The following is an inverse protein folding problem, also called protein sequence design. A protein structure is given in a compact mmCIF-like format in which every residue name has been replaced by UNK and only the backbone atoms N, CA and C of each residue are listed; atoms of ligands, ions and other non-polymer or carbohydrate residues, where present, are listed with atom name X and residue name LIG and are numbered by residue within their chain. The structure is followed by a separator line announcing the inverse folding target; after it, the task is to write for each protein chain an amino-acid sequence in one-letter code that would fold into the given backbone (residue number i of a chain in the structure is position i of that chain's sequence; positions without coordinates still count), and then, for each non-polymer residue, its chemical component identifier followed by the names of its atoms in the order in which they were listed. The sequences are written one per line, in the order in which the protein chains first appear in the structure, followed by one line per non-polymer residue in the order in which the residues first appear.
data_IF_375571988300
#
_entry.id   IF_375571988300
#
_cell.length_a   1.000
_cell.length_b   1.000
_cell.length_c   1.000
_cell.angle_alpha   90.00
_cell.angle_beta   90.00
_cell.angle_gamma   90.00
#
_symmetry.space_group_name_H-M   'P 1'
#
loop_
_entity.id
_entity.type
_entity.pdbx_description
1 polymer ?
#
# COMPACT_ATOMS: atom_id res chain seq x y z
N UNK A 1 -10.48 -1.39 15.27
CA UNK A 1 -8.90 -0.75 15.27
C UNK A 1 -8.53 -0.09 13.84
N UNK A 2 -8.54 1.31 13.67
CA UNK A 2 -7.69 1.82 12.36
C UNK A 2 -6.13 1.53 12.58
N UNK A 3 -5.05 0.58 12.82
CA UNK A 3 -3.84 0.39 12.89
C UNK A 3 -2.74 1.03 11.89
N UNK A 4 -3.63 2.15 11.37
CA UNK A 4 -2.65 2.66 9.90
C UNK A 4 -2.55 3.91 9.44
N UNK A 5 -3.45 4.98 10.93
CA UNK A 5 -3.30 6.57 10.19
C UNK A 5 -2.30 7.10 10.62
N UNK A 6 -1.04 6.66 11.40
CA UNK A 6 0.60 6.83 11.64
C UNK A 6 1.19 5.88 11.46
N UNK A 7 0.91 5.23 10.41
CA UNK A 7 2.16 4.03 9.75
C UNK A 7 3.05 5.05 9.14
N UNK A 8 4.76 4.76 9.64
CA UNK A 8 5.70 5.46 9.04
C UNK A 8 5.54 4.92 7.62
N UNK A 9 5.82 5.64 6.67
CA UNK A 9 5.78 5.78 5.09
C UNK A 9 6.45 4.64 4.31
N UNK A 10 7.49 3.99 4.75
CA UNK A 10 8.32 2.98 4.50
C UNK A 10 7.92 2.00 5.06
N UNK A 11 7.16 2.11 6.50
CA UNK A 11 6.78 0.41 6.72
C UNK A 11 5.16 0.52 5.92
N UNK A 12 4.75 1.15 5.72
CA UNK A 12 3.55 1.02 4.91
C UNK A 12 3.44 0.46 3.49
N UNK A 13 4.84 1.61 3.01
CA UNK A 13 5.32 0.64 1.53
C UNK A 13 5.24 -0.72 1.31
N UNK A 14 6.56 -0.76 2.37
CA UNK A 14 6.73 -2.62 2.51
C UNK A 14 5.89 -3.38 2.96
N UNK A 15 4.67 -3.21 3.93
CA UNK A 15 3.14 -3.86 4.15
C UNK A 15 3.32 -4.10 2.98
N UNK A 16 2.50 -3.06 2.10
CA UNK A 16 2.09 -3.02 1.13
C UNK A 16 2.11 -4.18 0.07
N UNK A 17 3.39 -3.97 -0.31
CA UNK A 17 4.17 -4.87 -1.51
C UNK A 17 4.03 -6.25 -0.66
N UNK A 18 4.53 -6.41 0.34
CA UNK A 18 4.63 -7.80 1.07
C UNK A 18 3.14 -8.12 1.15
N UNK A 19 1.93 -7.57 1.40
CA UNK A 19 1.21 -8.16 1.36
C UNK A 19 0.62 -8.85 -0.19
N UNK A 20 0.66 -7.65 -1.10
CA UNK A 20 0.39 -8.15 -2.68
C UNK A 20 1.14 -9.10 -3.32
N UNK A 21 2.67 -9.17 -3.10
CA UNK A 21 3.31 -10.38 -3.14
C UNK A 21 2.85 -11.84 -2.48
N UNK A 22 2.96 -11.90 -1.01
CA UNK A 22 2.75 -13.08 -0.94
C UNK A 22 1.07 -13.89 -1.00
N UNK A 23 0.34 -12.70 -1.05
CA UNK A 23 -0.78 -12.97 -1.46
C UNK A 23 -1.26 -13.26 -2.90
N UNK A 24 -0.59 -12.74 -3.62
CA UNK A 24 -0.28 -12.81 -5.02
C UNK A 24 -1.70 -11.93 -5.83
N UNK A 25 -2.26 -10.88 -4.93
CA UNK A 25 -3.02 -9.94 -4.89
C UNK A 25 -3.11 -8.17 -4.79
N UNK A 26 -4.18 -7.96 -5.83
CA UNK A 26 -3.90 -6.16 -6.14
C UNK A 26 -4.01 -5.15 -4.41
N UNK A 27 -3.60 -4.16 -4.76
CA UNK A 27 -3.80 -2.77 -4.11
C UNK A 27 -5.04 -2.93 -3.28
N UNK A 28 -6.43 -3.11 -4.09
CA UNK A 28 -8.00 -3.58 -3.35
C UNK A 28 -7.93 -4.56 -2.31
N UNK A 29 -7.58 -5.66 -2.57
CA UNK A 29 -7.73 -6.50 -2.47
C UNK A 29 -6.90 -6.76 -0.54
N UNK A 30 -5.55 -6.39 -1.00
CA UNK A 30 -4.79 -5.64 0.33
C UNK A 30 -5.27 -5.23 1.11
N UNK A 31 -5.44 -3.75 0.55
CA UNK A 31 -6.51 -2.82 1.59
C UNK A 31 -7.33 -3.50 2.69
N UNK A 32 -8.16 -4.05 1.89
CA UNK A 32 -9.48 -4.78 2.25
C UNK A 32 -8.86 -5.74 3.40
N UNK A 33 -8.07 -6.24 2.97
CA UNK A 33 -7.37 -7.43 4.29
C UNK A 33 -7.35 -6.90 5.18
N UNK A 34 -5.85 -5.66 4.94
CA UNK A 34 -5.74 -4.75 6.18
C UNK A 34 -6.31 -3.58 7.23
N UNK A 35 -7.38 -4.13 6.18
CA UNK A 35 -8.61 -2.92 6.93
C UNK A 35 -8.12 -1.11 6.68
N UNK A 36 -7.51 -0.41 5.69
CA UNK A 36 -7.08 0.24 4.97
C UNK A 36 -7.76 1.05 4.36
N UNK A 37 -8.15 2.09 4.35
CA UNK A 37 -8.56 2.73 2.71
C UNK A 37 -7.50 3.20 2.11
N UNK A 38 -7.67 2.72 0.92
CA UNK A 38 -7.05 2.61 -0.30
C UNK A 38 -6.64 4.24 -1.09
N UNK A 39 -7.53 4.69 -0.78
CA UNK A 39 -7.41 6.44 -1.42
C UNK A 39 -6.61 7.13 -0.56
N UNK A 40 -6.82 6.56 1.10
CA UNK A 40 -6.01 7.43 1.76
C UNK A 40 -4.60 7.17 1.46
N UNK A 41 -4.20 5.41 1.55
CA UNK A 41 -2.65 5.03 1.72
C UNK A 41 -2.20 5.44 0.57
N UNK A 42 -2.89 5.55 -1.21
CA UNK A 42 -2.59 5.86 -2.16
C UNK A 42 -1.75 7.11 -1.90
N UNK A 43 -2.49 8.64 -1.73
CA UNK A 43 -2.40 9.28 -1.31
C UNK A 43 -1.06 9.89 -1.07
N UNK A 44 -0.90 9.77 0.70
CA UNK A 44 0.66 9.18 1.24
C UNK A 44 1.51 8.76 0.50
N UNK A 45 1.39 7.29 0.01
CA UNK A 45 2.65 7.23 -1.04
C UNK A 45 2.56 7.83 -1.95
N UNK A 46 2.13 8.64 -2.56
CA UNK A 46 2.32 9.65 -3.57
C UNK A 46 3.11 10.78 -3.37
N UNK A 47 2.52 11.54 -2.01
CA UNK A 47 3.01 12.65 -1.58
C UNK A 47 4.76 12.13 -1.01
N UNK A 48 5.13 10.86 -0.98
CA UNK A 48 6.11 10.83 -0.71
C UNK A 48 7.23 9.99 -1.85
N UNK A 49 6.89 10.93 -3.09
CA UNK A 49 6.95 9.80 -4.36
C UNK A 49 6.73 8.94 -4.80
N UNK A 50 6.38 8.08 -3.98
CA UNK A 50 5.67 6.46 -4.56
C UNK A 50 4.28 6.39 -5.62
N UNK A 51 4.38 5.29 -6.14
CA UNK A 51 3.52 5.28 -7.60
C UNK A 51 3.11 3.59 -7.76
N UNK A 52 2.03 3.65 -7.13
CA UNK A 52 1.14 1.85 -7.69
C UNK A 52 1.47 1.49 -8.92
N UNK A 53 2.44 0.56 -9.30
CA UNK A 53 2.39 -0.21 -10.85
C UNK A 53 1.62 -1.31 -10.89
N UNK A 54 0.96 -0.98 -11.17
CA UNK A 54 -0.94 -1.96 -11.57
C UNK A 54 -0.60 -3.08 -12.28
N UNK A 55 0.67 -3.62 -13.60
CA UNK A 55 0.69 -4.60 -14.55
C UNK A 55 1.75 -5.26 -13.18
N UNK A 56 2.66 -4.34 -12.36
CA UNK A 56 3.76 -5.50 -11.29
C UNK A 56 3.04 -5.82 -10.43
N UNK A 57 1.71 -4.86 -10.06
CA UNK A 57 0.81 -4.96 -8.40
C UNK A 57 1.74 -5.00 -6.87
N UNK A 58 2.36 -3.73 -7.26
CA UNK A 58 3.33 -3.28 -6.46
C UNK A 58 3.60 -1.84 -6.58
N UNK A 59 3.62 -0.51 -5.25
CA UNK A 59 4.24 0.21 -4.86
C UNK A 59 5.79 0.28 -5.33
N UNK A 60 6.19 1.70 -6.18
CA UNK A 60 7.35 1.84 -6.63
C UNK A 60 7.74 3.29 -6.38
N UNK A 61 8.84 3.60 -5.78
CA UNK A 61 9.74 4.50 -5.45
C UNK A 61 10.05 5.54 -6.74
N UNK A 62 9.61 6.30 -7.06
CA UNK A 62 10.12 7.44 -8.18
C UNK A 62 11.69 7.80 -8.06
#
# INVERSE_FOLDING_TARGET
MKIHQNLDINVLFSLLNMKMRNEQTDLTMACQRLQLDETTVTARLQQAGCYYDNARRQFKSI
#
